data_IF_620705832968
#
_entry.id   IF_620705832968
#
_cell.length_a   1.000
_cell.length_b   1.000
_cell.length_c   1.000
_cell.angle_alpha   90.00
_cell.angle_beta   90.00
_cell.angle_gamma   90.00
#
_symmetry.space_group_name_H-M   'P 1'
#
loop_
_entity.id
_entity.type
_entity.pdbx_description
1 polymer ?
#
# COMPACT_ATOMS: atom_id res chain seq x y z
N UNK A 1 5.84 73.54 14.22
CA UNK A 1 4.29 73.11 14.31
C UNK A 1 4.57 71.77 13.93
N UNK A 2 4.08 70.51 13.83
CA UNK A 2 4.26 69.61 13.40
C UNK A 2 3.41 68.92 12.96
N UNK A 3 2.75 68.37 11.86
CA UNK A 3 1.23 68.07 11.41
C UNK A 3 2.02 66.36 11.18
N UNK A 4 1.40 65.38 11.95
CA UNK A 4 1.82 64.20 11.78
C UNK A 4 0.39 63.34 10.89
N UNK A 5 0.20 62.78 9.76
CA UNK A 5 -0.54 62.53 9.06
C UNK A 5 -0.19 60.89 9.01
N UNK A 6 -1.43 59.96 10.15
CA UNK A 6 -1.34 58.87 10.49
C UNK A 6 -2.24 57.70 9.49
N UNK A 7 -1.22 56.88 8.61
CA UNK A 7 -1.96 56.48 7.66
C UNK A 7 -2.57 54.84 8.05
N UNK A 8 -3.62 54.42 8.98
CA UNK A 8 -4.15 53.41 9.19
C UNK A 8 -4.35 52.51 8.37
N UNK A 9 -2.97 51.46 8.30
CA UNK A 9 -3.33 50.15 7.45
C UNK A 9 -3.91 48.80 8.06
N UNK A 10 -4.97 48.53 7.47
CA UNK A 10 -5.84 47.71 8.00
C UNK A 10 -5.35 46.32 7.53
N UNK A 11 -4.38 45.48 8.05
CA UNK A 11 -3.95 44.31 7.98
C UNK A 11 -4.93 43.19 8.04
N UNK A 12 -5.34 43.02 6.78
CA UNK A 12 -6.30 41.67 6.64
C UNK A 12 -5.09 40.13 6.52
N UNK A 13 -5.43 39.91 7.78
CA UNK A 13 -5.24 38.27 8.17
C UNK A 13 -5.98 37.60 7.47
N UNK A 14 -5.64 37.30 6.15
CA UNK A 14 -6.60 36.42 5.52
C UNK A 14 -5.31 34.82 6.37
N UNK A 15 -6.34 34.19 6.84
CA UNK A 15 -5.76 32.85 7.75
C UNK A 15 -6.26 31.76 6.43
N UNK A 16 -5.01 31.51 5.57
CA UNK A 16 -5.09 30.76 4.80
C UNK A 16 -5.19 28.85 5.63
N UNK A 17 -6.07 28.36 5.29
CA UNK A 17 -6.65 27.01 5.76
C UNK A 17 -5.47 26.24 5.49
N UNK A 18 -4.65 25.73 6.47
CA UNK A 18 -3.59 24.71 6.28
C UNK A 18 -4.30 23.66 6.09
N UNK A 19 -4.17 22.81 4.68
CA UNK A 19 -5.11 21.68 4.45
C UNK A 19 -3.55 20.84 5.19
N UNK A 20 -3.94 20.37 6.17
CA UNK A 20 -3.29 19.12 6.84
C UNK A 20 -2.93 18.27 6.01
N UNK A 21 -1.59 18.06 5.65
CA UNK A 21 -1.35 16.95 4.51
C UNK A 21 -2.36 15.30 5.26
N UNK A 22 -3.39 15.07 4.42
CA UNK A 22 -3.56 13.67 4.88
C UNK A 22 -2.73 12.75 5.32
N UNK A 23 -2.42 12.20 6.28
CA UNK A 23 -1.85 10.91 6.94
C UNK A 23 -3.02 10.12 6.96
N UNK A 24 -2.18 8.56 7.61
CA UNK A 24 -2.72 7.48 7.65
C UNK A 24 -2.68 7.39 9.38
N UNK A 25 -3.56 7.12 9.48
CA UNK A 25 -3.67 6.50 10.96
C UNK A 25 -2.91 4.79 10.87
N UNK A 26 -2.31 4.33 11.85
CA UNK A 26 -1.50 3.13 11.82
C UNK A 26 -2.56 1.84 10.69
N UNK A 27 -4.00 2.03 10.88
CA UNK A 27 -4.70 0.48 10.29
C UNK A 27 -4.65 1.18 8.88
N UNK A 28 -4.77 2.06 8.72
CA UNK A 28 -4.81 2.92 6.81
C UNK A 28 -3.35 2.29 6.45
N UNK A 29 -2.08 2.78 6.86
CA UNK A 29 -1.04 2.11 6.87
C UNK A 29 -0.80 0.70 6.49
N UNK A 30 -1.32 0.10 7.30
CA UNK A 30 -1.14 -1.43 7.62
C UNK A 30 -1.96 -2.23 6.51
N UNK A 31 -3.28 -1.25 5.92
CA UNK A 31 -4.12 -1.85 4.98
C UNK A 31 -3.60 -1.58 3.67
N UNK A 32 -3.28 -0.19 3.80
CA UNK A 32 -2.44 -0.07 2.05
C UNK A 32 -1.07 -1.06 2.25
N UNK A 33 0.02 -1.32 2.97
CA UNK A 33 0.87 -2.52 3.18
C UNK A 33 0.34 -3.75 2.40
N UNK A 34 -0.98 -4.31 3.39
CA UNK A 34 -1.68 -5.19 2.90
C UNK A 34 -2.14 -5.52 1.08
N UNK A 35 -2.55 -4.63 0.96
CA UNK A 35 -3.27 -4.78 -0.27
C UNK A 35 -1.75 -4.68 -1.41
N UNK A 36 -0.41 -3.96 -1.46
CA UNK A 36 0.73 -4.03 -1.85
C UNK A 36 1.56 -5.54 -1.36
N UNK A 37 1.39 -6.04 -0.62
CA UNK A 37 1.80 -7.62 0.04
C UNK A 37 0.80 -8.45 -0.79
N UNK A 38 -0.50 -8.19 -1.44
CA UNK A 38 -1.42 -9.20 -2.19
C UNK A 38 -0.83 -9.01 -4.09
N UNK A 39 -0.83 -7.60 -4.14
CA UNK A 39 -0.83 -7.12 -5.62
C UNK A 39 0.57 -7.99 -5.91
N UNK A 40 1.65 -7.52 -5.17
CA UNK A 40 3.33 -8.24 -5.51
C UNK A 40 3.38 -9.68 -5.51
N UNK A 41 2.51 -10.65 -4.35
CA UNK A 41 2.52 -11.34 -4.36
C UNK A 41 1.55 -12.64 -5.50
N UNK A 42 0.89 -11.56 -6.51
CA UNK A 42 -0.07 -12.59 -7.39
C UNK A 42 0.56 -12.37 -8.69
N UNK A 43 1.31 -11.29 -8.84
CA UNK A 43 2.68 -11.16 -10.14
C UNK A 43 3.95 -12.08 -9.69
N UNK A 44 4.48 -12.10 -8.99
CA UNK A 44 5.63 -13.02 -8.24
C UNK A 44 4.46 -14.55 -9.03
N UNK A 45 3.71 -14.64 -8.28
CA UNK A 45 2.81 -16.09 -8.68
C UNK A 45 2.46 -16.71 -10.10
N UNK A 46 2.52 -15.47 -10.74
CA UNK A 46 1.98 -15.74 -12.06
C UNK A 46 3.73 -15.46 -12.88
N UNK A 47 4.91 -15.25 -12.74
CA UNK A 47 5.74 -15.01 -13.31
C UNK A 47 6.66 -16.31 -12.70
N UNK A 48 6.45 -17.17 -11.51
CA UNK A 48 7.11 -17.93 -11.39
C UNK A 48 5.90 -19.52 -11.01
N UNK A 49 5.16 -19.51 -11.80
CA UNK A 49 3.85 -20.63 -12.05
C UNK A 49 4.83 -21.92 -12.06
N UNK A 50 6.12 -21.72 -13.19
CA UNK A 50 6.56 -23.09 -13.65
C UNK A 50 7.36 -24.35 -12.40
N UNK A 51 8.01 -23.34 -11.25
CA UNK A 51 8.28 -23.71 -10.23
C UNK A 51 7.41 -24.42 -8.83
N UNK A 52 7.89 -25.29 -8.56
CA UNK A 52 7.09 -26.40 -7.18
C UNK A 52 7.14 -25.55 -6.01
N UNK A 53 6.09 -25.21 -5.58
CA UNK A 53 6.31 -24.95 -3.70
C UNK A 53 6.78 -26.35 -3.16
N UNK A 54 7.47 -25.83 -1.98
CA UNK A 54 7.15 -27.17 -0.95
C UNK A 54 6.13 -28.66 -0.82
N UNK A 55 4.93 -28.18 -1.20
CA UNK A 55 3.71 -29.50 -1.05
C UNK A 55 3.83 -29.17 -2.49
N UNK A 56 4.70 -29.16 -3.86
CA UNK A 56 4.29 -30.05 -5.05
C UNK A 56 3.54 -29.35 -6.44
N UNK A 57 2.78 -28.24 -5.27
CA UNK A 57 2.05 -27.35 -6.45
C UNK A 57 3.04 -25.88 -6.90
N UNK A 58 2.24 -25.51 -7.67
CA UNK A 58 3.00 -24.56 -8.64
C UNK A 58 2.87 -23.20 -7.76
N UNK A 59 3.60 -22.51 -7.86
CA UNK A 59 3.83 -20.88 -6.67
C UNK A 59 1.89 -20.55 -7.43
N UNK A 60 1.71 -20.28 -8.24
CA UNK A 60 0.05 -19.08 -8.44
C UNK A 60 -0.56 -20.33 -7.50
N UNK A 61 -0.77 -21.73 -7.67
CA UNK A 61 -1.81 -22.25 -7.08
C UNK A 61 -1.69 -21.97 -5.63
N UNK A 62 -0.38 -21.59 -4.53
CA UNK A 62 0.14 -21.48 -3.43
C UNK A 62 -0.57 -19.69 -3.13
N UNK A 63 0.11 -18.64 -4.04
CA UNK A 63 -0.69 -17.45 -3.83
C UNK A 63 -2.44 -17.67 -4.19
N UNK A 64 -2.65 -18.83 -4.86
CA UNK A 64 -4.36 -18.80 -4.98
C UNK A 64 -4.92 -19.04 -3.80
N UNK A 65 -4.29 -20.15 -2.80
CA UNK A 65 -4.56 -20.67 -1.92
C UNK A 65 -4.43 -19.88 -0.37
N UNK A 66 -3.37 -18.96 -0.79
CA UNK A 66 -3.10 -18.09 0.36
C UNK A 66 -4.00 -16.87 0.43
N UNK A 67 -4.31 -16.57 -0.85
CA UNK A 67 -5.28 -15.20 -1.16
C UNK A 67 -6.97 -15.81 -0.06
N UNK A 68 -7.53 -17.45 -0.64
CA UNK A 68 -8.06 -17.89 -0.36
C UNK A 68 -8.29 -17.77 0.89
N UNK A 69 -7.62 -18.29 1.97
CA UNK A 69 -7.37 -18.42 3.16
C UNK A 69 -7.46 -17.29 4.41
N UNK A 70 -7.07 -16.28 3.53
CA UNK A 70 -7.25 -14.70 4.52
C UNK A 70 -8.02 -13.87 3.40
N UNK A 71 -9.08 -13.99 2.48
CA UNK A 71 -9.93 -13.29 2.12
C UNK A 71 -10.50 -12.17 2.38
N UNK A 72 -11.09 -12.48 4.01
CA UNK A 72 -11.23 -11.68 4.71
C UNK A 72 -10.61 -10.68 5.31
N UNK A 73 -9.19 -10.94 5.53
CA UNK A 73 -8.33 -9.63 6.22
C UNK A 73 -8.12 -8.74 4.44
N UNK A 74 -8.21 -9.16 3.21
CA UNK A 74 -7.69 -8.31 2.12
C UNK A 74 -8.78 -7.59 2.07
N UNK A 75 -10.29 -8.28 1.89
CA UNK A 75 -11.50 -7.25 1.81
C UNK A 75 -11.08 -6.09 3.01
N UNK A 76 -11.44 -6.61 4.32
CA UNK A 76 -11.04 -5.73 5.12
C UNK A 76 -9.96 -4.19 5.06
N UNK A 77 -8.79 -4.77 4.35
CA UNK A 77 -7.75 -3.72 3.85
C UNK A 77 -8.47 -2.49 3.32
N UNK A 78 -8.82 -3.66 1.43
CA UNK A 78 -9.64 -2.36 0.59
C UNK A 78 -10.84 -2.06 1.40
N UNK A 79 -11.51 -1.94 2.18
CA UNK A 79 -12.44 -0.80 3.00
C UNK A 79 -11.77 -0.14 3.86
N UNK A 80 -11.13 0.14 4.76
CA UNK A 80 -10.37 0.81 4.97
C UNK A 80 -9.60 1.95 4.08
N UNK A 81 -8.76 1.01 3.35
CA UNK A 81 -8.06 2.41 1.83
C UNK A 81 -9.93 3.01 1.43
N UNK A 82 -10.52 2.74 0.78
CA UNK A 82 -12.01 2.93 0.16
C UNK A 82 -12.94 4.03 1.49
N UNK A 83 -12.82 3.88 2.66
CA UNK A 83 -13.15 4.47 3.46
C UNK A 83 -11.96 6.07 4.11
N UNK A 84 -10.96 5.73 4.11
CA UNK A 84 -9.72 7.00 4.07
C UNK A 84 -10.13 7.69 2.12
N UNK A 85 -10.26 7.63 1.13
CA UNK A 85 -10.21 7.82 0.04
C UNK A 85 -11.41 8.92 -0.03
N UNK A 86 -12.63 8.44 0.57
CA UNK A 86 -14.02 8.83 0.74
C UNK A 86 -14.17 9.89 1.46
N UNK A 87 -13.36 9.92 3.04
CA UNK A 87 -13.22 10.74 4.17
C UNK A 87 -12.39 11.97 3.33
N UNK A 88 -11.34 11.47 3.04
CA UNK A 88 -10.26 12.82 2.08
C UNK A 88 -10.82 13.39 0.91
N UNK A 89 -12.24 13.17 0.02
CA UNK A 89 -12.69 13.63 -0.79
C UNK A 89 -12.04 13.08 -2.01
N UNK A 90 -12.00 12.14 -1.82
CA UNK A 90 -11.66 11.47 -3.70
C UNK A 90 -12.99 11.23 -4.01
N UNK A 91 -12.81 11.73 -5.27
CA UNK A 91 -13.97 11.56 -6.34
C UNK A 91 -14.69 10.02 -6.82
N UNK A 92 -13.65 9.40 -6.68
CA UNK A 92 -13.82 7.87 -7.24
C UNK A 92 -12.53 6.63 -6.65
N UNK A 93 -13.07 6.40 -5.50
CA UNK A 93 -12.39 5.82 -4.63
C UNK A 93 -11.87 4.13 -5.07
N UNK A 94 -12.86 3.83 -6.16
CA UNK A 94 -12.70 2.57 -6.73
C UNK A 94 -11.33 2.97 -7.61
N UNK A 95 -11.42 3.59 -8.28
CA UNK A 95 -10.67 4.05 -9.41
C UNK A 95 -9.22 3.74 -9.09
N UNK A 96 -9.18 4.59 -7.86
CA UNK A 96 -8.03 5.15 -7.00
C UNK A 96 -7.29 4.09 -6.34
N UNK A 97 -8.34 3.31 -6.09
CA UNK A 97 -8.14 1.97 -5.22
C UNK A 97 -7.60 0.92 -6.63
N UNK A 98 -7.74 0.67 -7.14
CA UNK A 98 -7.38 -0.19 -8.69
C UNK A 98 -6.23 0.78 -9.41
N UNK A 99 -5.89 1.72 -9.45
CA UNK A 99 -4.82 2.61 -9.50
C UNK A 99 -3.60 1.70 -9.03
N UNK A 100 -4.00 1.72 -7.50
CA UNK A 100 -3.13 1.52 -6.40
C UNK A 100 -2.25 -0.02 -6.45
N UNK A 101 -3.63 -0.66 -6.62
CA UNK A 101 -3.47 -2.28 -7.15
C UNK A 101 -2.44 -2.49 -8.04
N UNK A 102 -2.47 -1.35 -9.41
CA UNK A 102 -1.81 -1.96 -10.68
C UNK A 102 -0.03 -0.88 -10.50
N UNK A 103 0.04 -0.10 -9.65
CA UNK A 103 1.03 0.29 -9.06
C UNK A 103 2.11 -0.59 -8.45
N UNK A 104 1.45 -1.13 -7.84
CA UNK A 104 2.24 -2.07 -6.73
C UNK A 104 2.53 -3.40 -7.36
N UNK A 105 1.08 -4.13 -8.58
CA UNK A 105 1.90 -5.30 -9.18
C UNK A 105 2.83 -4.65 -10.52
N UNK A 106 2.81 -3.43 -10.99
CA UNK A 106 3.81 -2.99 -12.01
C UNK A 106 5.54 -2.91 -11.22
N UNK A 107 5.22 -2.36 -10.02
CA UNK A 107 6.69 -2.26 -9.42
C UNK A 107 7.70 -3.57 -9.73
N UNK A 108 6.69 -5.19 -9.24
CA UNK A 108 7.48 -6.41 -9.52
C UNK A 108 7.11 -6.44 -11.02
N UNK A 109 5.89 -6.71 -11.95
CA UNK A 109 5.90 -6.47 -13.45
C UNK A 109 7.32 -5.64 -13.52
N UNK A 110 7.56 -4.80 -13.47
CA UNK A 110 9.18 -4.38 -14.14
C UNK A 110 10.34 -4.74 -13.79
N UNK A 111 10.51 -5.12 -12.41
CA UNK A 111 11.04 -6.35 -12.39
C UNK A 111 11.80 -7.67 -13.33
N UNK A 112 10.10 -8.39 -13.39
CA UNK A 112 10.25 -9.49 -14.20
C UNK A 112 10.00 -9.74 -15.34
N UNK A 113 10.08 -8.22 -16.17
CA UNK A 113 10.47 -7.52 -17.33
C UNK A 113 12.08 -7.36 -17.40
N UNK A 114 12.72 -6.73 -16.57
CA UNK A 114 14.15 -6.71 -16.86
C UNK A 114 15.18 -7.91 -16.50
N UNK A 115 14.83 -8.08 -15.33
CA UNK A 115 15.53 -9.77 -15.15
C UNK A 115 15.25 -10.57 -16.00
N UNK A 116 16.02 -11.63 -16.63
CA UNK A 116 15.96 -13.10 -16.44
C UNK A 116 14.73 -14.14 -15.02
N UNK A 117 14.01 -14.32 -16.17
CA UNK A 117 12.96 -15.61 -15.02
C UNK A 117 13.76 -16.30 -14.09
N UNK A 118 14.86 -16.97 -14.20
CA UNK A 118 15.38 -18.02 -13.20
C UNK A 118 15.97 -17.00 -12.16
N UNK A 119 16.65 -16.19 -12.76
CA UNK A 119 16.96 -14.97 -11.52
C UNK A 119 15.97 -14.14 -10.46
N UNK A 120 15.08 -13.85 -11.56
CA UNK A 120 13.69 -13.34 -10.81
C UNK A 120 12.97 -14.28 -9.94
N UNK A 121 13.20 -15.29 -10.25
CA UNK A 121 11.85 -16.34 -9.60
C UNK A 121 12.82 -16.69 -8.53
N UNK A 122 14.31 -17.02 -8.29
CA UNK A 122 14.76 -17.19 -7.51
C UNK A 122 14.86 -16.10 -6.36
N UNK A 123 15.02 -15.09 -6.65
CA UNK A 123 15.09 -13.50 -5.82
C UNK A 123 13.59 -13.41 -4.85
N UNK A 124 12.59 -13.63 -5.63
CA UNK A 124 10.84 -13.45 -5.36
C UNK A 124 10.32 -14.73 -5.13
N UNK A 125 10.33 -15.88 -5.33
CA UNK A 125 9.60 -17.22 -5.01
C UNK A 125 9.67 -17.42 -3.61
N UNK A 126 10.72 -17.24 -2.74
CA UNK A 126 10.63 -17.09 -0.96
C UNK A 126 9.99 -16.59 -0.70
N UNK A 127 8.82 -15.49 -1.22
CA UNK A 127 7.98 -14.65 -0.39
C UNK A 127 6.77 -15.11 -0.39
N UNK A 128 6.56 -15.86 -1.39
CA UNK A 128 4.89 -16.73 -1.18
C UNK A 128 5.05 -17.85 -0.42
N UNK A 129 6.48 -18.65 -0.62
CA UNK A 129 6.48 -19.81 0.22
C UNK A 129 6.39 -19.71 2.02
N UNK A 130 6.98 -18.17 2.24
CA UNK A 130 6.89 -17.66 3.40
C UNK A 130 5.57 -16.95 3.61
N UNK A 131 4.94 -16.57 2.92
CA UNK A 131 3.23 -16.43 3.42
C UNK A 131 2.34 -17.09 3.42
N UNK A 132 2.50 -18.76 2.41
CA UNK A 132 0.99 -19.02 2.69
C UNK A 132 1.65 -20.00 3.89
N UNK A 133 2.89 -19.90 4.57
CA UNK A 133 3.19 -20.30 6.05
C UNK A 133 2.23 -19.75 7.27
N UNK A 134 2.18 -18.20 6.81
CA UNK A 134 1.76 -17.10 7.89
C UNK A 134 0.19 -17.17 8.05
N UNK A 135 -0.26 -17.31 9.81
CA UNK A 135 -1.70 -16.83 9.89
C UNK A 135 -1.98 -15.46 9.76
N UNK A 136 -3.51 -15.40 10.24
CA UNK A 136 -3.50 -13.84 10.40
C UNK A 136 -2.63 -12.67 10.61
N UNK A 137 -2.43 -13.19 11.88
CA UNK A 137 -1.59 -12.19 12.91
C UNK A 137 -0.12 -11.74 12.54
N UNK A 138 0.62 -12.95 11.28
CA UNK A 138 1.52 -12.86 10.92
C UNK A 138 1.61 -11.73 9.87
N UNK A 139 0.59 -11.92 9.24
CA UNK A 139 0.36 -11.12 7.65
C UNK A 139 -0.08 -9.61 7.81
N UNK A 140 -1.05 -9.59 9.13
CA UNK A 140 -1.13 -8.14 10.08
C UNK A 140 0.29 -7.62 10.61
N UNK A 141 0.90 -8.40 11.28
CA UNK A 141 1.97 -7.95 11.46
C UNK A 141 3.40 -7.46 10.25
N UNK A 142 3.29 -8.06 9.43
CA UNK A 142 4.57 -7.69 8.38
C UNK A 142 4.11 -6.69 7.59
N UNK A 143 2.28 -6.43 7.44
CA UNK A 143 1.69 -5.48 6.57
C UNK A 143 1.91 -4.01 7.45
N UNK A 144 1.79 -3.93 8.86
CA UNK A 144 2.21 -3.08 9.65
C UNK A 144 3.65 -2.93 10.00
N UNK A 145 4.35 -3.44 9.41
CA UNK A 145 5.82 -3.16 9.26
C UNK A 145 6.23 -2.17 7.95
N UNK A 146 6.52 -1.10 8.24
CA UNK A 146 6.92 -0.60 7.38
C UNK A 146 8.26 0.12 7.11
N UNK A 147 8.81 -0.46 5.74
CA UNK A 147 9.85 -0.94 4.97
C UNK A 147 10.83 0.63 4.27
N UNK A 148 11.84 1.18 4.20
CA UNK A 148 11.97 2.37 3.92
C UNK A 148 12.08 2.09 2.27
N UNK A 149 12.22 0.60 1.82
CA UNK A 149 12.42 0.38 0.62
C UNK A 149 10.75 0.01 -0.23
N UNK A 150 9.53 0.48 1.00
CA UNK A 150 8.26 0.12 0.37
C UNK A 150 7.57 0.87 1.36
N UNK A 151 7.83 2.05 0.98
CA UNK A 151 7.15 3.67 1.69
C UNK A 151 5.49 3.81 1.80
N UNK A 152 4.95 4.08 2.78
CA UNK A 152 3.21 4.14 2.41
C UNK A 152 3.09 5.45 1.52
N UNK A 153 2.05 5.64 0.93
CA UNK A 153 1.77 6.76 0.18
C UNK A 153 1.57 7.81 1.04
N UNK A 154 1.00 7.97 1.83
CA UNK A 154 0.46 8.89 3.25
C UNK A 154 1.41 8.41 4.06
N UNK A 155 1.71 10.08 4.88
CA UNK A 155 3.14 9.72 5.94
C UNK A 155 1.85 9.44 7.52
N UNK A 156 2.17 8.27 8.58
CA UNK A 156 1.38 8.29 9.49
C UNK A 156 1.57 9.23 10.67
N UNK A 157 0.16 9.07 10.73
CA UNK A 157 0.03 10.70 11.84
C UNK A 157 0.89 10.47 13.13
N UNK A 158 1.40 11.35 13.68
CA UNK A 158 1.77 11.57 14.80
C UNK A 158 0.56 11.18 15.63
N UNK A 159 1.30 9.92 16.23
CA UNK A 159 -0.08 10.15 17.84
C UNK A 159 -0.29 11.25 18.41
N UNK A 160 -1.27 11.90 19.01
CA UNK A 160 -1.38 12.78 19.77
C UNK A 160 -1.61 12.36 21.28
#
# INVERSE_FOLDING_TARGET
>A
MRLFTTILMIIILTTAPSWAEACYSKQEAEAEQGIRIHSELMVIGLNCQHMASANGNNLYLEHRKFTQKHADLFATYEKIIMQYLKKNGDKNPEATLNTMRTDFANKISNDAAEMRPDIFCRSYAPRIEKATKMDRDGIRKWAATIYPSHPVSHPVCKES
#
